data_IF_827516375559
#
_entry.id   IF_827516375559
#
_cell.length_a   1.000
_cell.length_b   1.000
_cell.length_c   1.000
_cell.angle_alpha   90.00
_cell.angle_beta   90.00
_cell.angle_gamma   90.00
#
_symmetry.space_group_name_H-M   'P 1'
#
loop_
_entity.id
_entity.type
_entity.pdbx_description
1 polymer ?
#
# COMPACT_ATOMS: atom_id res chain seq x y z
N UNK A 1 -3.36 13.46 24.77
CA UNK A 1 -4.12 13.56 23.56
C UNK A 1 -4.39 12.27 22.98
N UNK A 2 -5.24 11.95 22.52
CA UNK A 2 -5.37 10.43 21.91
C UNK A 2 -5.93 10.97 20.59
N UNK A 3 -5.64 10.38 19.30
CA UNK A 3 -5.90 10.74 17.48
C UNK A 3 -6.27 9.06 17.47
N UNK A 4 -7.66 9.96 16.51
CA UNK A 4 -8.15 8.03 15.73
C UNK A 4 -7.79 8.27 13.79
N UNK A 5 -7.49 7.03 13.42
CA UNK A 5 -7.64 6.92 12.14
C UNK A 5 -8.78 5.95 12.02
N UNK A 6 -9.17 6.60 10.91
CA UNK A 6 -10.62 6.12 10.19
C UNK A 6 -10.33 5.43 8.45
N UNK A 7 -10.01 4.05 8.39
CA UNK A 7 -10.04 3.85 7.19
C UNK A 7 -11.34 3.27 6.38
N UNK A 8 -11.82 3.50 5.27
CA UNK A 8 -12.66 3.07 4.40
C UNK A 8 -13.23 3.17 2.93
N UNK A 9 -13.88 2.24 2.60
CA UNK A 9 -14.11 2.03 1.32
C UNK A 9 -15.23 2.88 0.59
N UNK A 10 -15.92 3.47 1.21
CA UNK A 10 -16.94 4.63 0.96
C UNK A 10 -16.25 6.20 0.60
N UNK A 11 -14.79 6.52 1.51
CA UNK A 11 -14.41 7.17 1.54
C UNK A 11 -13.51 7.89 0.47
N UNK A 12 -13.25 8.04 -0.54
CA UNK A 12 -13.03 8.81 -1.54
C UNK A 12 -11.63 9.65 -0.73
N UNK A 13 -11.84 10.54 -0.13
CA UNK A 13 -10.85 11.49 -0.01
C UNK A 13 -10.17 11.72 1.67
N UNK A 14 -8.54 12.22 1.46
CA UNK A 14 -8.11 11.98 2.70
C UNK A 14 -9.07 13.80 3.41
N UNK A 15 -9.02 13.20 4.85
CA UNK A 15 -9.44 14.17 5.54
C UNK A 15 -8.80 14.30 6.92
N UNK A 16 -7.94 15.39 7.35
CA UNK A 16 -7.30 15.26 8.32
C UNK A 16 -7.94 16.46 9.16
N UNK A 17 -8.55 15.72 10.50
CA UNK A 17 -9.26 16.86 11.81
C UNK A 17 -7.97 16.50 13.01
N UNK A 18 -8.17 17.48 13.76
CA UNK A 18 -7.04 17.74 15.20
C UNK A 18 -7.51 15.78 15.62
N UNK A 19 -8.70 15.56 15.73
CA UNK A 19 -8.47 14.23 16.73
C UNK A 19 -8.66 12.86 15.84
N UNK A 20 -9.08 13.14 14.51
CA UNK A 20 -9.38 12.18 13.37
C UNK A 20 -9.32 12.39 12.30
N UNK A 21 -8.70 11.70 11.48
CA UNK A 21 -7.96 11.56 10.56
C UNK A 21 -8.92 10.42 9.35
N UNK A 22 -9.92 10.91 8.70
CA UNK A 22 -10.48 9.71 7.87
C UNK A 22 -9.65 9.71 6.65
N UNK A 23 -9.51 8.12 6.23
CA UNK A 23 -8.58 7.86 5.05
C UNK A 23 -9.35 6.85 3.78
N UNK A 24 -8.88 7.03 2.76
CA UNK A 24 -9.64 6.30 1.99
C UNK A 24 -8.70 4.74 1.93
N UNK A 25 -9.51 3.40 1.32
CA UNK A 25 -8.68 2.25 1.03
C UNK A 25 -9.25 1.85 -0.19
N UNK A 26 -8.28 1.60 -1.29
CA UNK A 26 -8.78 1.03 -2.47
C UNK A 26 -8.52 -0.36 -1.84
N UNK A 27 -9.45 -1.46 -2.05
CA UNK A 27 -9.05 -2.82 -1.75
C UNK A 27 -9.17 -4.01 -3.57
N UNK A 28 -8.71 -4.66 -3.40
CA UNK A 28 -8.64 -5.50 -5.11
C UNK A 28 -9.59 -6.51 -4.70
N UNK A 29 -10.28 -7.21 -5.85
CA UNK A 29 -10.89 -8.06 -5.45
C UNK A 29 -10.27 -9.48 -4.91
N UNK A 30 -10.94 -10.29 -4.11
CA UNK A 30 -10.18 -11.12 -3.00
C UNK A 30 -9.59 -10.86 -1.75
N UNK A 31 -8.62 -11.74 -1.67
CA UNK A 31 -8.05 -11.20 -0.34
C UNK A 31 -7.01 -10.25 -0.21
N UNK A 32 -7.04 -9.17 0.46
CA UNK A 32 -5.84 -8.15 0.73
C UNK A 32 -4.98 -8.58 2.18
N UNK A 33 -4.06 -7.98 1.86
CA UNK A 33 -3.24 -7.52 2.41
C UNK A 33 -3.22 -6.43 3.09
N UNK A 34 -3.44 -5.77 4.21
CA UNK A 34 -3.46 -3.89 4.25
C UNK A 34 -2.45 -3.65 5.27
N UNK A 35 -1.50 -3.06 5.05
CA UNK A 35 -0.13 -2.06 6.06
C UNK A 35 -0.48 -1.11 6.09
N UNK A 36 -0.69 -0.93 7.68
CA UNK A 36 -0.72 0.35 7.99
C UNK A 36 0.32 0.89 8.96
N UNK A 37 1.04 1.63 8.09
CA UNK A 37 2.42 2.04 8.69
C UNK A 37 1.95 3.29 9.71
N UNK A 38 2.01 3.21 10.75
CA UNK A 38 0.79 4.14 12.08
C UNK A 38 2.00 5.23 12.26
N UNK A 39 3.24 5.28 12.20
CA UNK A 39 4.50 6.22 12.47
C UNK A 39 4.32 7.06 11.73
N UNK A 40 4.59 6.39 10.45
CA UNK A 40 4.45 7.78 9.08
C UNK A 40 3.53 8.34 9.20
N UNK A 41 2.00 7.88 9.13
CA UNK A 41 0.58 8.29 9.66
C UNK A 41 0.53 9.63 9.91
N UNK A 42 1.12 9.01 11.37
CA UNK A 42 0.97 10.36 12.96
C UNK A 42 1.98 11.43 12.40
N UNK A 43 3.19 10.93 11.88
CA UNK A 43 3.98 12.04 11.59
C UNK A 43 3.35 12.91 10.34
N UNK A 44 3.17 12.94 9.48
CA UNK A 44 2.42 13.17 7.96
C UNK A 44 1.15 13.96 8.49
N UNK A 45 0.29 13.86 9.54
CA UNK A 45 -1.04 13.94 9.99
C UNK A 45 -0.81 15.09 10.62
N UNK A 46 0.20 15.04 11.54
CA UNK A 46 0.10 15.65 12.86
C UNK A 46 1.38 16.23 12.90
N UNK A 47 2.75 15.64 12.38
CA UNK A 47 3.69 16.79 12.78
C UNK A 47 4.33 15.94 14.25
N UNK A 48 3.70 14.55 14.98
CA UNK A 48 4.07 13.87 16.13
C UNK A 48 4.40 12.31 15.96
N UNK A 49 5.09 11.93 16.79
CA UNK A 49 6.14 10.85 17.15
C UNK A 49 4.39 9.66 17.34
N UNK A 50 4.91 8.78 16.77
CA UNK A 50 3.87 7.40 17.47
C UNK A 50 4.28 6.86 18.45
N UNK A 51 3.82 6.33 19.63
CA UNK A 51 3.96 5.60 20.62
C UNK A 51 3.11 4.70 20.91
N UNK A 52 2.16 4.74 20.83
CA UNK A 52 1.21 3.18 21.25
C UNK A 52 0.00 3.40 20.49
N UNK A 53 -0.60 2.25 20.13
CA UNK A 53 -1.77 2.06 19.65
C UNK A 53 -2.65 1.67 21.39
N UNK A 54 -3.86 2.59 21.24
CA UNK A 54 -4.67 2.06 22.50
C UNK A 54 -5.53 1.16 22.09
N UNK A 55 -6.61 1.57 21.26
CA UNK A 55 -7.65 0.46 20.70
C UNK A 55 -7.41 0.11 19.02
N UNK A 56 -8.05 -0.77 18.57
CA UNK A 56 -8.20 -1.21 17.21
C UNK A 56 -9.98 -1.28 16.69
N UNK A 57 -10.47 -0.83 15.98
CA UNK A 57 -11.76 -0.79 15.99
C UNK A 57 -12.08 -1.68 14.49
N UNK A 58 -12.67 -3.09 14.33
CA UNK A 58 -13.25 -2.94 12.94
C UNK A 58 -14.46 -2.76 12.79
N UNK A 59 -15.14 -2.52 11.62
CA UNK A 59 -16.18 -2.40 11.25
C UNK A 59 -16.99 -3.53 10.68
N UNK A 60 -18.16 -3.76 10.61
CA UNK A 60 -19.15 -5.09 9.28
C UNK A 60 -18.54 -5.09 8.40
N UNK A 61 -18.91 -6.02 7.40
CA UNK A 61 -18.62 -6.03 6.00
C UNK A 61 -17.23 -6.95 5.92
N UNK A 62 -16.57 -7.31 7.01
CA UNK A 62 -14.73 -7.59 6.39
C UNK A 62 -15.20 -9.48 6.70
N UNK A 63 -14.21 -10.44 6.04
CA UNK A 63 -13.69 -11.32 6.63
C UNK A 63 -12.43 -11.13 6.69
N UNK A 64 -11.66 -11.75 7.94
CA UNK A 64 -10.45 -11.05 8.54
C UNK A 64 -9.75 -12.94 8.69
N UNK A 65 -9.00 -12.72 8.50
CA UNK A 65 -7.66 -13.96 7.89
C UNK A 65 -6.91 -13.95 9.48
N UNK A 66 -6.50 -12.68 9.48
CA UNK A 66 -4.99 -12.32 10.74
C UNK A 66 -5.09 -11.07 10.38
N UNK A 67 -4.82 -10.33 12.40
CA UNK A 67 -4.52 -9.03 12.35
C UNK A 67 -3.14 -9.33 13.00
N UNK A 68 -1.81 -8.40 13.09
CA UNK A 68 -0.79 -8.79 14.04
C UNK A 68 -0.19 -7.02 13.67
N UNK A 69 0.89 -7.01 14.44
CA UNK A 69 1.77 -6.12 14.53
C UNK A 69 2.94 -6.21 14.74
N UNK A 70 3.53 -5.69 13.41
CA UNK A 70 4.79 -5.96 13.24
C UNK A 70 5.77 -4.31 13.56
N UNK A 71 6.59 -4.58 13.99
CA UNK A 71 7.70 -3.34 14.28
C UNK A 71 8.18 -2.99 12.76
N UNK A 72 8.57 -3.59 11.84
CA UNK A 72 9.12 -3.18 10.30
C UNK A 72 8.15 -3.74 9.48
N UNK A 73 8.20 -3.28 8.26
CA UNK A 73 7.43 -4.13 7.07
C UNK A 73 8.56 -5.31 6.65
N UNK A 74 7.94 -6.37 6.89
CA UNK A 74 8.24 -7.89 6.41
C UNK A 74 7.46 -8.12 4.94
N UNK A 75 9.04 -8.36 3.90
CA UNK A 75 8.04 -9.32 2.74
C UNK A 75 7.48 -9.91 2.82
N UNK A 76 6.75 -10.88 2.37
CA UNK A 76 5.89 -12.19 1.75
C UNK A 76 7.13 -13.51 2.42
N UNK A 77 8.46 -12.74 1.90
CA UNK A 77 9.15 -14.12 2.19
C UNK A 77 9.91 -14.37 3.68
N UNK A 78 9.86 -13.28 4.12
CA UNK A 78 10.30 -13.29 5.57
C UNK A 78 9.81 -13.96 6.33
N UNK A 79 8.21 -13.92 5.87
CA UNK A 79 7.18 -13.97 6.82
C UNK A 79 7.33 -15.45 6.47
N UNK A 80 6.90 -15.81 8.34
CA UNK A 80 6.81 -17.54 8.10
C UNK A 80 5.60 -17.68 7.90
N UNK A 81 5.83 -18.75 7.50
CA UNK A 81 4.42 -19.77 6.40
C UNK A 81 3.24 -19.66 7.16
N UNK A 82 2.89 -19.39 8.76
CA UNK A 82 1.49 -19.18 8.95
C UNK A 82 1.16 -17.78 9.45
N UNK A 83 2.07 -16.38 8.34
CA UNK A 83 1.52 -15.05 8.18
C UNK A 83 1.26 -15.06 6.69
N UNK A 84 1.76 -15.96 5.82
CA UNK A 84 1.56 -16.07 4.63
C UNK A 84 0.40 -15.87 3.83
N UNK A 85 -0.44 -14.74 3.11
CA UNK A 85 -1.61 -14.87 2.67
C UNK A 85 -2.10 -15.97 1.81
N UNK A 86 -1.23 -16.79 0.71
CA UNK A 86 -1.30 -18.23 -0.14
C UNK A 86 -0.46 -19.13 1.08
N UNK A 87 -0.81 -19.77 1.50
CA UNK A 87 -0.38 -20.95 2.29
C UNK A 87 -0.19 -22.10 1.27
N UNK A 88 0.83 -22.30 0.86
CA UNK A 88 0.64 -24.10 -0.05
C UNK A 88 0.38 -24.50 0.70
N UNK A 89 -1.07 -25.11 0.54
CA UNK A 89 -1.49 -26.47 1.17
C UNK A 89 -0.87 -27.79 0.55
N UNK A 90 -0.98 -29.00 1.21
CA UNK A 90 -0.05 -29.73 0.23
C UNK A 90 -1.65 -30.54 -0.33
N UNK A 91 -0.76 -29.81 -1.55
CA UNK A 91 -2.44 -30.41 -2.87
C UNK A 91 -1.97 -29.85 -4.20
N UNK A 92 -1.18 -28.78 -4.63
CA UNK A 92 -1.25 -28.09 -5.70
C UNK A 92 0.10 -28.11 -6.18
N UNK A 93 0.58 -29.12 -6.28
CA UNK A 93 2.25 -29.15 -7.30
C UNK A 93 1.16 -28.31 -8.82
N UNK A 94 1.99 -26.96 -9.24
CA UNK A 94 1.73 -27.10 -10.95
C UNK A 94 0.96 -25.91 -10.88
N UNK A 95 2.24 -24.88 -11.17
CA UNK A 95 2.11 -23.66 -12.28
C UNK A 95 3.31 -22.61 -11.82
N UNK A 96 4.31 -23.04 -11.99
CA UNK A 96 5.06 -21.66 -12.22
C UNK A 96 4.60 -21.14 -13.60
N UNK A 97 3.88 -19.70 -12.87
CA UNK A 97 3.36 -18.64 -14.23
C UNK A 97 5.08 -18.28 -14.33
N UNK A 98 5.69 -18.30 -15.22
CA UNK A 98 7.17 -18.07 -16.43
C UNK A 98 7.19 -16.53 -15.64
N UNK A 99 8.12 -16.34 -15.46
CA UNK A 99 8.75 -15.03 -14.77
C UNK A 99 9.43 -14.41 -16.25
N UNK A 100 8.88 -13.60 -16.79
CA UNK A 100 9.30 -13.52 -18.35
C UNK A 100 10.86 -12.78 -17.23
N UNK A 101 11.83 -13.31 -17.43
CA UNK A 101 13.01 -12.96 -17.68
C UNK A 101 13.05 -11.61 -18.63
N UNK A 102 12.90 -10.19 -18.18
CA UNK A 102 13.27 -9.25 -18.40
C UNK A 102 14.76 -9.31 -18.45
N UNK A 103 15.56 -9.72 -20.05
CA UNK A 103 16.49 -9.52 -19.96
C UNK A 103 17.49 -8.46 -19.45
N UNK A 104 18.62 -8.43 -19.02
CA UNK A 104 19.67 -7.06 -19.36
C UNK A 104 19.60 -6.54 -20.64
N UNK A 105 18.73 -5.44 -20.46
CA UNK A 105 19.66 -4.57 -21.60
C UNK A 105 20.71 -3.99 -20.98
N UNK A 106 21.24 -4.28 -22.07
CA UNK A 106 22.54 -3.35 -21.72
C UNK A 106 22.36 -1.72 -22.19
N UNK A 107 23.14 -0.82 -21.48
CA UNK A 107 22.98 0.57 -21.30
C UNK A 107 23.47 1.34 -22.55
N UNK A 108 23.35 1.05 -24.02
CA UNK A 108 23.28 1.43 -25.30
C UNK A 108 22.78 2.08 -26.23
N UNK A 109 21.46 1.87 -26.02
CA UNK A 109 19.96 2.13 -26.56
C UNK A 109 19.23 2.79 -26.08
N UNK A 110 19.67 4.52 -25.60
CA UNK A 110 18.66 4.81 -25.40
C UNK A 110 18.96 6.22 -26.38
N UNK A 111 17.09 6.21 -27.36
CA UNK A 111 16.80 6.84 -28.66
C UNK A 111 16.25 8.63 -27.22
N UNK A 112 16.84 9.83 -27.83
CA UNK A 112 16.96 10.52 -27.23
C UNK A 112 15.57 11.38 -27.61
N UNK A 113 14.17 11.52 -26.38
CA UNK A 113 13.01 11.96 -26.67
C UNK A 113 13.06 13.86 -27.26
N UNK A 114 13.21 13.90 -28.50
CA UNK A 114 12.31 15.24 -28.77
C UNK A 114 11.65 16.02 -28.01
N UNK A 115 11.94 17.33 -27.62
CA UNK A 115 10.69 17.87 -26.55
C UNK A 115 10.14 18.96 -27.68
N UNK A 116 9.06 19.07 -28.58
CA UNK A 116 8.89 20.02 -29.36
C UNK A 116 7.91 20.84 -28.70
N UNK A 117 8.72 21.91 -28.85
CA UNK A 117 8.17 23.70 -28.51
C UNK A 117 7.18 23.74 -29.57
N UNK A 118 6.09 24.06 -28.99
CA UNK A 118 5.18 24.53 -29.74
C UNK A 118 5.21 26.36 -29.43
N UNK A 119 6.15 26.99 -30.57
CA UNK A 119 6.25 28.27 -30.84
C UNK A 119 4.86 28.60 -31.35
N UNK A 120 3.65 29.66 -30.08
CA UNK A 120 2.55 30.32 -30.90
C UNK A 120 3.00 31.74 -31.07
N UNK A 121 3.57 31.66 -32.38
CA UNK A 121 3.97 32.74 -33.23
C UNK A 121 2.66 33.81 -34.12
N UNK A 122 1.66 34.47 -33.13
CA UNK A 122 1.59 36.16 -33.70
C UNK A 122 1.55 35.68 -35.21
N UNK A 123 -0.03 36.01 -35.78
CA UNK A 123 -0.02 36.94 -37.11
C UNK A 123 -1.10 38.26 -36.84
N UNK A 124 -1.01 39.70 -36.58
CA UNK A 124 -0.24 40.09 -38.03
C UNK A 124 -1.55 40.20 -39.30
#
# INVERSE_FOLDING_TARGET
MRRRFRVSNFQSTTKVRPFCTTMPIGLSAGWNQVQFNLADFTKRAYGSVYMETTRVQIHANVRIRRIYFTDQLHTDDELPNEFKLFAPGPGTKGKEREERKSKEIAPEDVPAIKIEEKDEKKKS
#
